data_IF_638968400990
#
_entry.id   IF_638968400990
#
_cell.length_a   1.000
_cell.length_b   1.000
_cell.length_c   1.000
_cell.angle_alpha   90.00
_cell.angle_beta   90.00
_cell.angle_gamma   90.00
#
_symmetry.space_group_name_H-M   'P 1'
#
loop_
_entity.id
_entity.type
_entity.pdbx_description
1 polymer ?
#
# COMPACT_ATOMS: atom_id res chain seq x y z
N UNK A 1 1.58 -3.81 33.75
CA UNK A 1 2.79 -4.92 32.90
C UNK A 1 3.61 -5.34 32.41
N UNK A 2 4.10 -6.49 32.25
CA UNK A 2 5.41 -6.20 31.96
C UNK A 2 5.39 -6.90 30.57
N UNK A 3 6.83 -6.40 29.42
CA UNK A 3 7.14 -6.99 28.43
C UNK A 3 6.55 -7.98 27.82
N UNK A 4 6.87 -9.32 28.65
CA UNK A 4 6.46 -10.48 28.66
C UNK A 4 5.22 -11.21 28.11
N UNK A 5 4.14 -10.14 28.61
CA UNK A 5 2.85 -10.63 28.01
C UNK A 5 2.44 -10.15 26.97
N UNK A 6 3.08 -9.21 26.30
CA UNK A 6 2.70 -8.85 24.59
C UNK A 6 3.28 -9.37 23.57
N UNK A 7 3.66 -10.78 23.87
CA UNK A 7 4.46 -11.46 22.40
C UNK A 7 3.56 -12.37 22.02
N UNK A 8 1.98 -12.27 22.08
CA UNK A 8 1.10 -13.22 21.84
C UNK A 8 -0.28 -12.55 21.07
N UNK A 9 -0.30 -11.33 21.82
CA UNK A 9 -1.29 -10.41 21.09
C UNK A 9 -1.18 -8.71 20.59
N UNK A 10 -1.85 -8.97 19.18
CA UNK A 10 -1.70 -7.40 18.42
C UNK A 10 -2.56 -7.13 19.03
N UNK A 11 -1.91 -5.96 20.71
CA UNK A 11 -3.10 -5.11 21.06
C UNK A 11 -2.96 -3.79 20.54
N UNK A 12 -4.61 -3.48 20.02
CA UNK A 12 -4.81 -2.03 19.10
C UNK A 12 -3.41 -0.98 19.72
N UNK A 13 -2.73 -0.45 19.79
CA UNK A 13 -1.08 0.50 19.92
C UNK A 13 -2.43 1.03 21.07
N UNK A 14 -2.65 1.18 22.62
CA UNK A 14 -2.65 2.71 23.33
C UNK A 14 -1.71 3.26 23.52
N UNK A 15 -0.90 4.11 22.92
CA UNK A 15 -0.03 4.54 23.08
C UNK A 15 0.08 5.57 24.31
N UNK A 16 1.50 5.65 25.21
CA UNK A 16 1.67 6.76 26.21
C UNK A 16 1.28 7.97 25.58
N UNK A 17 0.67 8.84 25.49
CA UNK A 17 1.18 9.98 25.77
C UNK A 17 0.70 11.08 25.02
N UNK A 18 -0.58 10.63 23.90
CA UNK A 18 -1.60 11.24 23.12
C UNK A 18 -3.13 11.33 23.33
N UNK A 19 -3.71 11.15 24.61
CA UNK A 19 -5.32 11.61 24.69
C UNK A 19 -5.25 12.71 24.32
N UNK A 20 -5.91 12.90 23.16
CA UNK A 20 -6.90 13.53 22.64
C UNK A 20 -8.17 13.92 23.66
N UNK A 21 -8.03 14.07 24.63
CA UNK A 21 -9.60 14.60 25.44
C UNK A 21 -10.84 15.68 24.49
N UNK A 22 -11.36 14.28 23.73
CA UNK A 22 -12.34 15.61 23.00
C UNK A 22 -14.02 15.14 23.76
N UNK A 23 -13.96 16.58 24.24
CA UNK A 23 -15.60 17.03 24.73
C UNK A 23 -16.62 17.49 23.78
N UNK A 24 -17.88 17.33 23.93
CA UNK A 24 -18.62 18.01 23.34
C UNK A 24 -18.78 19.54 22.57
N UNK A 25 -17.65 20.36 23.55
CA UNK A 25 -17.57 21.68 22.85
C UNK A 25 -16.29 21.29 21.27
N UNK A 26 -15.31 20.00 21.81
CA UNK A 26 -14.87 20.08 20.36
C UNK A 26 -15.63 19.80 19.61
N UNK A 27 -16.48 18.80 19.43
CA UNK A 27 -17.32 19.12 17.86
C UNK A 27 -17.77 20.48 17.61
N UNK A 28 -18.64 21.17 18.78
CA UNK A 28 -19.16 22.54 18.03
C UNK A 28 -18.12 23.69 17.87
N UNK A 29 -16.78 23.14 18.13
CA UNK A 29 -15.52 23.97 17.90
C UNK A 29 -14.92 23.64 16.19
N UNK A 30 -15.45 22.03 15.93
CA UNK A 30 -14.53 21.73 14.90
C UNK A 30 -14.89 22.14 13.53
N UNK A 31 -13.89 23.02 12.99
CA UNK A 31 -13.75 23.64 11.76
C UNK A 31 -14.19 22.88 10.58
N UNK A 32 -14.27 21.73 10.19
CA UNK A 32 -14.64 20.77 9.76
C UNK A 32 -15.78 20.09 9.80
N UNK A 33 -16.41 20.10 10.98
CA UNK A 33 -17.73 19.87 11.53
C UNK A 33 -17.52 18.51 12.11
N UNK A 34 -18.81 17.80 12.94
CA UNK A 34 -18.54 16.89 14.11
C UNK A 34 -19.75 15.92 13.11
N UNK A 35 -19.15 14.71 12.72
CA UNK A 35 -19.65 13.49 12.53
C UNK A 35 -20.90 12.96 13.76
N UNK A 36 -22.12 12.64 13.71
CA UNK A 36 -22.56 11.76 15.02
C UNK A 36 -22.81 10.50 14.45
N UNK A 37 -22.97 9.60 14.71
CA UNK A 37 -23.58 8.18 14.25
C UNK A 37 -24.44 7.71 15.71
N UNK A 38 -25.89 7.78 15.37
CA UNK A 38 -26.86 7.43 16.92
C UNK A 38 -26.16 5.98 16.88
N UNK A 39 -27.46 5.77 18.21
CA UNK A 39 -27.37 4.86 18.77
C UNK A 39 -27.70 3.02 17.76
N UNK A 40 -26.98 2.09 17.90
CA UNK A 40 -27.56 1.70 16.55
C UNK A 40 -27.31 1.24 15.42
N UNK A 41 -26.47 2.67 14.81
CA UNK A 41 -26.19 2.92 13.63
C UNK A 41 -24.51 2.24 13.55
N UNK A 42 -24.31 1.76 12.11
CA UNK A 42 -22.79 1.78 12.05
C UNK A 42 -22.25 2.71 11.58
N UNK A 43 -20.96 2.59 11.95
CA UNK A 43 -19.30 3.45 11.38
C UNK A 43 -19.04 2.92 9.89
N UNK A 44 -19.61 4.06 8.90
CA UNK A 44 -19.16 3.54 7.91
C UNK A 44 -17.66 4.26 7.35
N UNK A 45 -17.06 2.87 7.09
CA UNK A 45 -15.83 3.12 6.75
C UNK A 45 -15.91 3.28 4.68
N UNK A 46 -15.07 3.88 4.06
CA UNK A 46 -15.11 3.97 2.29
C UNK A 46 -14.15 2.86 1.93
N UNK A 47 -14.23 1.90 0.74
CA UNK A 47 -13.07 0.84 0.81
C UNK A 47 -12.96 1.43 -0.85
N UNK A 48 -11.78 2.32 -1.68
CA UNK A 48 -12.10 2.76 -2.93
C UNK A 48 -10.67 1.83 -3.35
N UNK A 49 -10.80 0.77 -3.78
CA UNK A 49 -9.88 0.16 -4.07
C UNK A 49 -10.41 -0.68 -5.52
N UNK A 50 -9.22 -1.30 -6.25
CA UNK A 50 -9.14 -1.91 -7.85
C UNK A 50 -9.20 -3.01 -7.24
N UNK A 51 -11.06 -2.79 -7.63
CA UNK A 51 -11.72 -4.32 -7.39
C UNK A 51 -12.49 -4.74 -8.80
N UNK A 52 -12.21 -3.99 -10.48
CA UNK A 52 -13.21 -4.77 -11.21
C UNK A 52 -12.71 -6.21 -11.66
N UNK A 53 -12.88 -6.00 -12.69
CA UNK A 53 -13.24 -7.64 -12.98
C UNK A 53 -11.02 -7.87 -13.73
N UNK A 54 -10.32 -7.16 -14.12
CA UNK A 54 -9.20 -6.83 -14.41
C UNK A 54 -8.55 -6.65 -13.39
N UNK A 55 -9.13 -6.79 -12.38
CA UNK A 55 -8.18 -6.37 -10.93
C UNK A 55 -7.37 -6.89 -10.52
N UNK A 56 -7.01 -7.63 -10.93
CA UNK A 56 -5.54 -9.12 -11.06
C UNK A 56 -5.14 -8.82 -9.07
N UNK A 57 -6.16 -9.49 -8.33
CA UNK A 57 -5.88 -9.54 -6.80
C UNK A 57 -5.73 -8.25 -5.53
N UNK A 58 -4.92 -7.43 -6.47
CA UNK A 58 -4.29 -6.53 -5.42
C UNK A 58 -5.34 -5.79 -4.77
N UNK A 59 -6.66 -5.08 -4.95
CA UNK A 59 -7.71 -4.51 -4.67
C UNK A 59 -8.21 -5.52 -3.61
N UNK A 60 -8.68 -6.90 -4.01
CA UNK A 60 -9.15 -8.13 -3.48
C UNK A 60 -8.27 -8.11 -2.14
N UNK A 61 -7.05 -8.24 -2.19
CA UNK A 61 -6.22 -8.35 -1.12
C UNK A 61 -6.13 -7.57 -0.06
N UNK A 62 -6.59 -5.86 -0.33
CA UNK A 62 -6.47 -5.11 0.61
C UNK A 62 -7.65 -5.25 1.04
N UNK A 63 -8.77 -5.77 0.54
CA UNK A 63 -10.00 -5.26 0.91
C UNK A 63 -10.21 -6.72 2.13
N UNK A 64 -9.28 -7.70 1.94
CA UNK A 64 -9.24 -8.90 2.28
C UNK A 64 -8.89 -8.50 4.16
N UNK A 65 -7.78 -7.43 3.63
CA UNK A 65 -7.25 -6.90 5.01
C UNK A 65 -7.98 -6.01 5.99
N UNK A 66 -8.72 -5.54 4.85
CA UNK A 66 -9.92 -4.71 5.52
C UNK A 66 -10.96 -5.19 6.82
N UNK A 67 -11.48 -6.57 5.64
CA UNK A 67 -12.32 -7.51 6.49
C UNK A 67 -11.55 -8.09 7.89
N UNK A 68 -10.35 -8.87 7.13
CA UNK A 68 -9.75 -9.18 8.94
C UNK A 68 -9.52 -8.07 10.18
N UNK A 69 -9.25 -6.83 9.90
CA UNK A 69 -9.07 -5.69 10.63
C UNK A 69 -10.10 -5.46 11.67
N UNK A 70 -11.93 -5.83 10.94
CA UNK A 70 -12.75 -5.25 11.12
C UNK A 70 -13.21 -7.10 12.39
N UNK A 71 -13.06 -8.00 11.52
CA UNK A 71 -12.79 -8.99 12.33
C UNK A 71 -12.23 -9.47 14.17
N UNK A 72 -11.25 -8.55 13.82
CA UNK A 72 -10.04 -8.86 14.85
C UNK A 72 -10.37 -7.56 15.69
N UNK A 73 -11.46 -6.58 15.60
CA UNK A 73 -12.01 -5.42 16.78
C UNK A 73 -12.00 -5.84 17.92
N UNK A 74 -12.23 -7.03 18.04
CA UNK A 74 -12.68 -7.73 19.80
C UNK A 74 -10.96 -8.77 20.08
N UNK A 75 -9.78 -8.52 19.24
CA UNK A 75 -8.42 -8.71 19.21
C UNK A 75 -8.94 -10.55 19.16
N UNK A 76 -9.38 -10.84 18.32
CA UNK A 76 -9.74 -12.31 17.61
C UNK A 76 -10.42 -12.50 16.98
N UNK A 77 -9.58 -13.45 15.80
CA UNK A 77 -9.71 -13.99 14.20
C UNK A 77 -10.86 -15.24 14.31
N UNK A 78 -12.06 -14.79 14.92
CA UNK A 78 -13.31 -15.91 14.91
C UNK A 78 -14.54 -15.77 13.48
N UNK A 79 -14.03 -15.06 12.79
CA UNK A 79 -14.88 -14.79 11.68
C UNK A 79 -16.24 -13.92 11.75
N UNK A 80 -16.09 -13.43 12.75
CA UNK A 80 -17.53 -12.20 13.50
C UNK A 80 -17.18 -11.07 13.60
N UNK A 81 -17.36 -9.83 12.90
CA UNK A 81 -17.47 -8.70 12.62
C UNK A 81 -17.28 -7.93 14.17
N UNK A 82 -15.95 -7.78 14.65
CA UNK A 82 -16.20 -6.65 16.23
C UNK A 82 -16.97 -5.59 15.69
N UNK A 83 -16.89 -4.56 17.38
CA UNK A 83 -17.77 -3.81 17.55
C UNK A 83 -16.67 -2.38 17.82
N UNK A 84 -16.83 -1.71 17.27
CA UNK A 84 -15.69 -0.01 17.10
C UNK A 84 -16.57 0.81 18.48
N UNK A 85 -16.46 1.32 19.48
CA UNK A 85 -17.27 1.80 20.36
C UNK A 85 -18.59 1.27 20.71
N UNK A 86 -18.83 0.49 20.36
CA UNK A 86 -20.11 -0.57 20.62
C UNK A 86 -21.35 -0.57 19.33
N UNK A 87 -20.57 0.19 18.07
CA UNK A 87 -20.85 0.20 16.88
C UNK A 87 -20.45 -0.71 15.69
N UNK A 88 -21.47 -1.56 15.23
CA UNK A 88 -21.12 -2.08 13.76
C UNK A 88 -19.98 -1.21 13.01
N UNK A 89 -18.94 -1.97 12.23
CA UNK A 89 -18.50 -1.67 11.65
C UNK A 89 -18.96 -1.46 9.75
N UNK A 90 -19.50 -1.01 8.76
CA UNK A 90 -19.91 -1.02 7.74
C UNK A 90 -18.56 -0.99 6.52
N UNK A 91 -18.60 -1.38 5.36
CA UNK A 91 -17.56 -0.70 4.04
C UNK A 91 -18.35 -0.33 3.24
N UNK A 92 -18.55 0.86 2.75
CA UNK A 92 -18.80 1.03 0.95
C UNK A 92 -17.88 0.94 0.44
N UNK A 93 -18.05 0.09 -0.82
CA UNK A 93 -16.75 0.28 -1.85
C UNK A 93 -17.29 0.50 -2.95
N UNK A 94 -15.98 1.20 -3.68
CA UNK A 94 -15.87 1.45 -4.96
C UNK A 94 -14.42 1.04 -5.92
N UNK A 95 -14.31 1.23 -7.18
CA UNK A 95 -13.47 0.79 -7.58
C UNK A 95 -12.66 1.98 -8.18
N UNK A 96 -11.32 2.26 -8.09
CA UNK A 96 -10.85 3.35 -8.51
C UNK A 96 -9.91 3.13 -9.85
N UNK A 97 -10.38 1.96 -10.36
CA UNK A 97 -9.85 1.49 -11.95
C UNK A 97 -8.39 1.93 -11.89
N UNK A 98 -7.53 2.06 -11.60
CA UNK A 98 -6.36 1.92 -11.17
C UNK A 98 -5.78 3.52 -12.32
N UNK A 99 -7.13 4.67 -12.46
CA UNK A 99 -7.09 6.04 -12.52
C UNK A 99 -7.86 7.16 -12.26
N UNK A 100 -7.43 8.17 -12.48
CA UNK A 100 -7.46 9.84 -12.08
C UNK A 100 -9.07 9.61 -12.26
N UNK A 101 -9.68 9.01 -13.50
CA UNK A 101 -11.36 9.35 -13.68
C UNK A 101 -11.86 8.57 -12.59
N UNK A 102 -11.45 7.14 -12.15
CA UNK A 102 -12.23 6.15 -11.43
C UNK A 102 -11.67 6.30 -9.99
N UNK A 103 -10.58 7.26 -9.59
CA UNK A 103 -10.51 7.70 -8.57
C UNK A 103 -11.48 8.86 -7.98
N UNK A 104 -12.00 9.71 -9.47
CA UNK A 104 -12.59 10.87 -8.78
C UNK A 104 -13.84 9.95 -8.61
N UNK A 105 -14.51 9.07 -9.58
CA UNK A 105 -15.80 8.78 -9.96
C UNK A 105 -16.31 7.82 -8.68
N UNK A 106 -15.38 7.12 -8.22
CA UNK A 106 -15.24 6.06 -7.21
C UNK A 106 -15.08 7.02 -5.78
N UNK A 107 -14.56 8.03 -5.42
CA UNK A 107 -15.16 8.85 -4.79
C UNK A 107 -16.48 9.52 -4.34
N UNK A 108 -16.60 9.86 -5.23
CA UNK A 108 -17.95 10.77 -5.81
C UNK A 108 -19.39 9.85 -5.04
N UNK A 109 -19.09 8.63 -5.46
CA UNK A 109 -20.14 7.24 -5.71
C UNK A 109 -20.04 7.21 -4.16
N UNK A 110 -18.86 6.79 -3.04
CA UNK A 110 -18.70 6.69 -1.90
C UNK A 110 -19.32 7.91 -1.33
N UNK A 111 -19.31 9.14 -1.42
CA UNK A 111 -20.00 10.60 -0.78
C UNK A 111 -21.45 10.09 -0.83
N UNK A 112 -21.82 10.06 -1.73
CA UNK A 112 -23.48 9.68 -2.15
C UNK A 112 -24.61 9.45 -1.15
N UNK A 113 -24.86 10.31 -0.24
CA UNK A 113 -26.31 9.51 0.94
C UNK A 113 -25.24 9.21 2.00
N UNK A 114 -23.88 8.92 1.96
CA UNK A 114 -22.77 8.21 3.17
C UNK A 114 -22.60 9.26 4.65
N UNK A 115 -22.37 8.94 5.63
CA UNK A 115 -22.00 9.05 6.57
C UNK A 115 -21.26 8.67 6.80
N UNK A 116 -19.95 9.28 6.26
CA UNK A 116 -18.39 8.55 5.95
C UNK A 116 -17.45 9.11 6.80
N UNK A 117 -17.09 7.83 7.35
CA UNK A 117 -15.74 8.50 8.97
C UNK A 117 -14.80 8.51 8.12
N UNK A 118 -14.03 7.57 7.07
CA UNK A 118 -13.04 7.84 7.01
C UNK A 118 -12.64 6.62 5.47
N UNK A 119 -11.55 6.80 4.91
CA UNK A 119 -11.86 5.86 3.66
C UNK A 119 -10.42 5.31 3.30
N UNK A 120 -10.29 3.59 2.99
CA UNK A 120 -8.98 3.06 2.88
C UNK A 120 -8.81 3.40 1.58
N UNK A 121 -7.82 3.42 0.72
CA UNK A 121 -7.91 3.73 -0.55
C UNK A 121 -6.45 4.54 -1.04
N UNK A 122 -6.43 5.00 -2.25
CA UNK A 122 -6.83 4.23 -3.37
C UNK A 122 -5.90 3.08 -3.43
N UNK A 123 -5.85 2.22 -4.54
CA UNK A 123 -5.15 1.02 -5.01
C UNK A 123 -3.69 1.56 -5.51
N UNK A 124 -3.79 2.85 -6.46
CA UNK A 124 -3.32 3.16 -7.34
C UNK A 124 -3.22 4.73 -7.09
N UNK A 125 -2.06 4.92 -7.08
CA UNK A 125 -1.31 6.42 -7.18
C UNK A 125 -1.85 7.47 -7.39
N UNK A 126 -2.31 7.59 -9.24
CA UNK A 126 -2.66 8.02 -9.65
C UNK A 126 -4.10 8.37 -9.46
N UNK A 127 -5.01 7.63 -9.07
CA UNK A 127 -6.51 7.63 -8.44
C UNK A 127 -6.29 8.30 -7.32
N UNK A 128 -5.42 8.39 -6.66
CA UNK A 128 -5.65 9.65 -5.73
C UNK A 128 -5.08 11.12 -5.94
N UNK A 129 -3.63 11.15 -6.46
CA UNK A 129 -3.68 12.26 -6.66
C UNK A 129 -4.04 12.85 -7.88
N UNK A 130 -4.41 14.31 -7.53
CA UNK A 130 -5.42 15.29 -7.86
C UNK A 130 -6.93 14.38 -8.36
N UNK A 131 -6.94 13.67 -8.01
CA UNK A 131 -8.78 12.96 -8.36
C UNK A 131 -8.93 12.85 -6.83
N UNK A 132 -9.10 11.44 -6.10
CA UNK A 132 -9.80 11.34 -5.32
C UNK A 132 -9.18 12.17 -3.94
N UNK A 133 -8.15 11.94 -3.28
CA UNK A 133 -7.54 13.25 -2.58
C UNK A 133 -8.29 14.73 -2.67
N UNK A 134 -8.09 15.46 -3.20
CA UNK A 134 -8.60 16.66 -3.35
C UNK A 134 -10.73 16.48 -3.05
N UNK A 135 -11.13 15.46 -3.17
CA UNK A 135 -12.37 15.44 -3.30
C UNK A 135 -12.94 14.77 -1.58
N UNK A 136 -11.94 14.06 -0.82
CA UNK A 136 -12.12 13.87 0.06
C UNK A 136 -11.86 14.76 1.49
N UNK A 137 -10.57 15.83 0.87
CA UNK A 137 -10.08 16.49 1.31
C UNK A 137 -10.94 17.43 1.93
N UNK A 138 -12.17 17.89 0.55
CA UNK A 138 -12.66 19.24 0.34
C UNK A 138 -13.82 18.42 1.86
N UNK A 139 -14.20 17.57 1.75
CA UNK A 139 -15.16 16.84 2.61
C UNK A 139 -14.89 16.69 4.05
N UNK A 140 -13.63 16.74 4.25
CA UNK A 140 -13.13 16.75 5.76
C UNK A 140 -12.91 15.19 5.90
N UNK A 141 -12.64 14.15 4.98
CA UNK A 141 -12.49 13.22 5.20
C UNK A 141 -11.52 12.27 4.97
N UNK A 142 -10.48 11.71 6.13
CA UNK A 142 -9.30 10.84 6.01
C UNK A 142 -9.40 9.89 4.80
N UNK A 143 -8.29 10.00 4.23
CA UNK A 143 -8.36 9.20 3.00
C UNK A 143 -7.00 8.52 3.37
N UNK A 144 -7.00 6.99 3.85
CA UNK A 144 -5.72 6.37 4.64
C UNK A 144 -5.51 5.17 2.92
N UNK A 145 -4.38 5.47 2.48
CA UNK A 145 -3.92 4.25 1.64
C UNK A 145 -2.95 3.73 2.08
N UNK A 146 -2.91 2.30 1.58
CA UNK A 146 -2.15 1.09 2.01
C UNK A 146 -1.52 0.62 0.93
N UNK A 147 -1.83 1.35 -0.22
CA UNK A 147 -0.97 0.51 -1.93
C UNK A 147 -0.50 2.06 -1.99
N UNK A 148 -0.52 3.05 -2.10
CA UNK A 148 -0.36 4.42 -2.87
C UNK A 148 1.62 4.52 -2.49
N UNK A 149 2.34 4.26 -3.71
CA UNK A 149 3.39 4.50 -2.98
C UNK A 149 4.18 5.38 -3.42
N UNK A 150 3.72 6.45 -4.60
CA UNK A 150 4.61 7.24 -5.38
C UNK A 150 4.85 8.87 -4.21
N UNK A 151 5.87 8.99 -4.78
CA UNK A 151 6.98 10.24 -3.88
C UNK A 151 5.46 11.17 -3.75
N UNK A 152 4.95 11.74 -5.04
CA UNK A 152 4.55 13.15 -5.03
C UNK A 152 3.37 13.25 -4.30
N UNK A 153 2.17 12.29 -3.29
CA UNK A 153 1.89 12.10 -2.52
C UNK A 153 1.83 13.05 -1.43
N UNK A 154 2.81 12.55 -1.01
CA UNK A 154 3.62 13.15 0.54
C UNK A 154 4.95 13.88 0.35
N UNK A 155 5.67 14.73 -0.67
CA UNK A 155 6.61 15.01 -0.92
C UNK A 155 7.02 16.85 0.26
N UNK A 156 5.61 17.10 -0.23
CA UNK A 156 5.21 18.66 1.03
C UNK A 156 4.12 18.15 1.73
N UNK A 157 3.44 19.08 2.65
CA UNK A 157 2.56 19.07 3.54
C UNK A 157 1.54 20.22 2.26
N UNK A 158 0.31 19.08 2.09
CA UNK A 158 -0.61 20.06 1.33
C UNK A 158 -1.37 20.61 2.55
N UNK A 159 -1.43 22.17 2.13
CA UNK A 159 -2.69 22.74 3.41
C UNK A 159 -4.62 21.83 3.11
N UNK A 160 -4.79 21.31 4.18
CA UNK A 160 -6.18 21.02 4.09
C UNK A 160 -6.25 19.40 3.68
N UNK A 161 -4.91 18.83 3.20
CA UNK A 161 -4.91 17.38 2.51
C UNK A 161 -5.55 16.89 3.94
N UNK A 162 -6.03 16.04 3.88
CA UNK A 162 -6.32 14.50 4.93
C UNK A 162 -5.84 13.36 4.19
N UNK A 163 -5.07 13.24 3.26
CA UNK A 163 -4.35 12.40 2.88
C UNK A 163 -3.12 11.88 3.96
N UNK A 164 -3.56 10.28 3.84
CA UNK A 164 -1.92 9.68 4.60
C UNK A 164 -1.84 7.89 4.01
N UNK A 165 -0.67 7.50 4.30
CA UNK A 165 -0.55 6.08 4.12
C UNK A 165 0.67 5.27 5.13
N UNK A 166 0.17 4.23 4.79
CA UNK A 166 0.59 2.92 5.55
C UNK A 166 1.71 2.37 4.47
N UNK A 167 1.34 2.72 3.37
CA UNK A 167 2.41 1.76 2.07
C UNK A 167 3.50 2.43 2.52
N UNK A 168 4.91 2.17 2.11
CA UNK A 168 6.20 2.62 2.12
C UNK A 168 6.31 3.58 0.75
N UNK A 169 7.31 4.93 0.97
CA UNK A 169 7.24 5.70 0.20
C UNK A 169 8.42 4.95 -1.25
N UNK A 170 7.79 5.38 -2.39
CA UNK A 170 8.96 4.49 -3.66
C UNK A 170 10.16 5.12 -3.62
N UNK A 171 10.61 6.07 -3.13
CA UNK A 171 12.21 6.51 -2.82
C UNK A 171 12.98 5.75 -2.44
N UNK A 172 12.40 4.82 -1.08
CA UNK A 172 12.84 3.93 -0.53
C UNK A 172 13.19 2.34 -2.03
N UNK A 173 11.92 2.40 -2.58
CA UNK A 173 11.83 0.87 -2.97
C UNK A 173 12.54 1.10 -4.11
N UNK A 174 12.14 2.33 -4.96
CA UNK A 174 13.52 2.31 -5.84
C UNK A 174 15.08 1.86 -5.88
N UNK A 175 15.43 3.65 -4.51
CA UNK A 175 16.88 2.81 -4.58
C UNK A 175 17.26 1.58 -3.59
N UNK A 176 16.53 0.71 -3.20
CA UNK A 176 17.10 -0.38 -2.77
C UNK A 176 16.77 -1.09 -4.02
N UNK A 177 15.80 -1.58 -5.10
CA UNK A 177 15.86 -2.30 -6.50
C UNK A 177 17.13 -1.78 -7.23
N UNK A 178 17.56 -0.37 -7.16
CA UNK A 178 18.90 0.28 -7.96
C UNK A 178 20.24 -0.65 -7.45
N UNK A 179 20.27 -0.50 -6.19
CA UNK A 179 21.13 -0.96 -5.17
C UNK A 179 21.63 -2.53 -5.39
N UNK A 180 20.10 -3.52 -5.58
CA UNK A 180 20.17 -4.61 -6.26
C UNK A 180 20.59 -5.19 -7.40
N UNK A 181 20.10 -3.97 -8.72
CA UNK A 181 20.45 -4.17 -9.85
C UNK A 181 22.30 -4.08 -9.75
N UNK A 182 22.58 -2.92 -9.47
CA UNK A 182 24.06 -2.72 -9.28
C UNK A 182 24.79 -3.76 -8.57
N UNK A 183 24.58 -4.22 -7.34
CA UNK A 183 25.51 -5.27 -6.68
C UNK A 183 24.92 -6.60 -6.99
N UNK A 184 23.60 -7.33 -7.14
CA UNK A 184 22.99 -8.39 -7.17
C UNK A 184 22.99 -9.56 -8.31
N UNK A 185 22.85 -8.47 -9.82
CA UNK A 185 23.32 -8.84 -11.04
C UNK A 185 24.28 -8.19 -11.54
N UNK A 186 24.79 -7.30 -10.97
CA UNK A 186 26.37 -6.52 -11.53
C UNK A 186 25.87 -5.57 -12.70
N UNK A 187 24.88 -5.16 -12.83
CA UNK A 187 24.34 -4.40 -14.15
C UNK A 187 25.29 -2.95 -13.95
N UNK A 188 25.69 -2.62 -15.26
CA UNK A 188 26.22 -1.38 -15.47
C UNK A 188 25.53 -0.49 -16.42
N UNK A 189 24.19 -0.99 -17.17
CA UNK A 189 23.45 -0.52 -18.14
C UNK A 189 21.89 -1.19 -18.12
N UNK A 190 20.94 -0.28 -18.12
CA UNK A 190 19.46 -0.31 -17.51
C UNK A 190 18.78 -0.35 -18.14
N UNK A 191 17.73 -0.20 -19.06
CA UNK A 191 16.35 0.42 -19.53
C UNK A 191 15.66 0.54 -18.58
N UNK A 192 14.85 1.60 -17.98
CA UNK A 192 13.46 1.49 -17.42
C UNK A 192 12.65 1.79 -18.45
N UNK A 193 11.35 0.68 -17.95
CA UNK A 193 10.08 0.64 -18.82
C UNK A 193 8.88 1.30 -17.99
N UNK A 194 7.97 2.47 -18.46
CA UNK A 194 7.28 3.08 -17.34
C UNK A 194 5.84 2.77 -18.38
N UNK A 195 4.49 2.69 -17.65
CA UNK A 195 3.50 2.72 -18.82
C UNK A 195 2.55 3.81 -18.66
N UNK A 196 3.49 4.74 -18.38
CA UNK A 196 3.01 5.79 -18.15
C UNK A 196 2.31 6.68 -16.89
N UNK A 197 1.79 5.70 -15.95
CA UNK A 197 1.14 6.27 -14.88
C UNK A 197 2.15 6.69 -13.71
N UNK A 198 1.42 7.62 -12.77
CA UNK A 198 1.88 8.63 -12.20
C UNK A 198 2.60 7.82 -11.21
N UNK A 199 2.35 6.69 -10.84
CA UNK A 199 3.16 5.27 -10.09
C UNK A 199 4.89 5.28 -10.92
N UNK A 200 4.23 4.49 -12.03
CA UNK A 200 5.56 3.79 -12.86
C UNK A 200 6.53 5.23 -13.16
N UNK A 201 5.70 6.02 -13.35
CA UNK A 201 6.85 7.69 -13.65
C UNK A 201 8.12 7.62 -12.64
N UNK A 202 7.27 8.09 -11.58
CA UNK A 202 8.11 8.37 -10.24
C UNK A 202 8.99 7.34 -9.53
N UNK A 203 8.47 6.03 -9.14
CA UNK A 203 9.30 4.64 -8.65
C UNK A 203 10.88 4.98 -9.90
N UNK A 204 10.22 4.74 -11.21
CA UNK A 204 11.42 4.71 -12.63
C UNK A 204 12.31 6.18 -12.19
N UNK A 205 11.52 7.49 -12.02
CA UNK A 205 12.74 8.65 -11.52
C UNK A 205 13.40 8.27 -10.35
N UNK A 206 13.00 7.76 -8.96
CA UNK A 206 13.81 7.40 -7.95
C UNK A 206 15.05 6.44 -8.21
N UNK A 207 14.62 5.21 -9.50
CA UNK A 207 15.44 4.36 -9.43
C UNK A 207 16.41 4.91 -10.04
N UNK A 208 16.51 5.54 -11.38
CA UNK A 208 17.52 6.02 -11.80
C UNK A 208 18.16 7.23 -11.26
N UNK A 209 17.60 8.15 -10.40
CA UNK A 209 18.81 8.84 -9.98
C UNK A 209 19.58 8.33 -8.96
N UNK A 210 18.82 7.30 -8.12
CA UNK A 210 20.11 6.16 -7.16
C UNK A 210 21.11 5.74 -8.11
N UNK A 211 20.91 5.37 -9.18
CA UNK A 211 21.55 4.44 -10.10
C UNK A 211 22.70 5.03 -10.41
N UNK A 212 22.72 6.56 -11.08
CA UNK A 212 23.33 7.54 -11.63
C UNK A 212 24.51 7.14 -10.40
N UNK A 213 24.31 7.26 -8.89
CA UNK A 213 24.42 7.96 -7.53
C UNK A 213 25.90 6.54 -7.12
N UNK A 214 25.36 5.45 -7.61
CA UNK A 214 26.35 4.43 -7.77
C UNK A 214 27.03 3.66 -8.76
N UNK A 215 27.40 4.62 -9.98
CA UNK A 215 28.42 4.21 -11.31
C UNK A 215 27.21 2.98 -11.92
N UNK A 216 26.40 2.94 -12.06
CA UNK A 216 25.41 2.49 -13.62
C UNK A 216 24.97 3.22 -14.34
N UNK A 217 24.91 3.08 -15.84
CA UNK A 217 24.19 3.81 -16.57
C UNK A 217 22.63 3.49 -16.75
N UNK A 218 21.75 4.48 -16.38
CA UNK A 218 20.10 4.24 -16.84
C UNK A 218 20.08 4.58 -18.90
N UNK A 219 19.82 3.96 -19.59
CA UNK A 219 19.18 4.22 -20.84
C UNK A 219 17.75 4.97 -20.84
N UNK A 220 18.18 5.47 -22.02
CA UNK A 220 16.15 6.32 -22.25
C UNK A 220 15.18 5.51 -21.53
N UNK A 221 14.30 6.24 -20.89
CA UNK A 221 12.97 5.31 -20.38
C UNK A 221 12.14 5.00 -21.58
N UNK A 222 11.66 4.14 -21.77
CA UNK A 222 10.82 3.87 -23.01
C UNK A 222 9.41 3.40 -22.35
N UNK A 223 8.88 4.33 -22.79
CA UNK A 223 7.05 4.19 -22.28
C UNK A 223 6.46 3.27 -23.09
N UNK A 224 6.05 2.42 -22.68
CA UNK A 224 4.75 1.49 -22.84
C UNK A 224 3.69 1.14 -21.99
N UNK A 225 2.47 1.76 -22.48
CA UNK A 225 0.93 1.64 -21.21
C UNK A 225 0.52 0.23 -22.15
N UNK A 226 -0.73 -0.03 -21.53
CA UNK A 226 -1.18 -1.07 -21.61
C UNK A 226 -2.11 -0.78 -23.42
N UNK A 227 -1.82 -1.84 -24.06
CA UNK A 227 -2.27 -1.97 -25.24
C UNK A 227 -0.91 -1.36 -26.26
N UNK A 228 0.35 -1.34 -25.87
CA UNK A 228 1.35 -1.22 -26.73
C UNK A 228 1.54 -2.30 -27.67
N UNK A 229 2.26 -1.75 -28.35
CA UNK A 229 3.20 -3.26 -29.82
C UNK A 229 4.09 -4.14 -28.83
N UNK A 230 3.59 -4.40 -27.47
CA UNK A 230 4.96 -4.96 -26.34
C UNK A 230 6.00 -6.03 -27.38
N UNK A 231 5.63 -6.63 -28.64
CA UNK A 231 6.70 -7.14 -29.29
C UNK A 231 7.84 -6.43 -29.49
N UNK A 232 7.05 -5.56 -30.50
CA UNK A 232 8.28 -3.92 -30.80
C UNK A 232 8.98 -3.27 -29.57
N UNK A 233 8.57 -3.30 -28.74
CA UNK A 233 9.10 -2.90 -27.34
C UNK A 233 9.90 -3.72 -27.28
N UNK A 234 9.89 -5.40 -27.10
CA UNK A 234 10.78 -6.38 -26.39
C UNK A 234 11.81 -6.44 -27.72
N UNK A 235 11.91 -6.27 -28.62
CA UNK A 235 13.13 -6.43 -29.68
C UNK A 235 13.96 -5.17 -29.78
N UNK A 236 12.93 -3.68 -29.47
CA UNK A 236 14.12 -2.69 -29.30
C UNK A 236 14.68 -2.56 -27.93
N UNK A 237 14.35 -3.33 -26.66
CA UNK A 237 14.93 -3.39 -25.51
C UNK A 237 16.78 -4.55 -25.82
N UNK A 238 15.66 -5.54 -26.87
CA UNK A 238 17.06 -6.57 -26.85
C UNK A 238 18.11 -5.78 -27.56
N UNK A 239 17.71 -4.69 -28.96
CA UNK A 239 18.88 -4.23 -29.25
C UNK A 239 19.35 -3.05 -28.39
N UNK A 240 19.24 -3.22 -27.41
CA UNK A 240 19.91 -1.92 -26.72
C UNK A 240 21.20 -2.20 -25.93
N UNK A 241 21.28 -3.80 -26.13
CA UNK A 241 22.39 -4.63 -25.07
C UNK A 241 22.34 -4.04 -23.89
N UNK A 242 21.07 -3.96 -23.31
CA UNK A 242 21.40 -3.81 -22.02
C UNK A 242 21.53 -4.90 -20.88
N UNK A 243 22.24 -4.65 -20.01
CA UNK A 243 22.62 -5.86 -18.79
C UNK A 243 20.77 -6.20 -18.33
N UNK A 244 20.56 -5.56 -18.05
CA UNK A 244 18.29 -5.65 -17.35
C UNK A 244 17.77 -4.24 -17.80
N UNK A 245 16.84 -4.74 -17.66
CA UNK A 245 15.24 -3.87 -17.32
C UNK A 245 14.95 -3.94 -16.21
N UNK A 246 14.19 -2.60 -15.63
CA UNK A 246 13.29 -2.38 -14.59
C UNK A 246 12.02 -2.20 -15.32
N UNK A 247 11.41 -2.48 -14.92
CA UNK A 247 9.60 -2.48 -15.35
C UNK A 247 8.71 -1.77 -14.27
N UNK A 248 8.58 -0.91 -13.63
CA UNK A 248 7.98 -0.69 -11.86
C UNK A 248 6.29 0.00 -13.08
N UNK A 249 5.95 -1.23 -13.70
CA UNK A 249 4.58 -0.99 -14.38
C UNK A 249 3.48 -1.93 -14.04
N UNK A 250 1.95 -1.55 -14.01
CA UNK A 250 1.06 -1.76 -13.57
C UNK A 250 0.60 -3.28 -14.04
N UNK A 251 0.22 -4.80 -13.31
CA UNK A 251 -0.46 -5.28 -14.45
C UNK A 251 -2.00 -4.92 -15.17
N UNK A 252 -1.91 -5.23 -16.44
CA UNK A 252 -1.28 -6.29 -17.15
C UNK A 252 0.01 -6.40 -18.07
N UNK A 253 0.74 -5.11 -17.84
CA UNK A 253 1.52 -4.69 -18.88
C UNK A 253 2.78 -5.58 -18.17
N UNK A 254 3.42 -5.75 -17.38
CA UNK A 254 4.04 -6.56 -16.99
C UNK A 254 4.30 -8.35 -17.42
N UNK A 255 2.81 -8.63 -17.64
CA UNK A 255 2.76 -10.28 -18.09
C UNK A 255 3.15 -9.75 -19.47
N UNK A 256 2.06 -9.25 -20.38
CA UNK A 256 2.44 -8.84 -21.68
C UNK A 256 3.81 -8.65 -22.29
N UNK A 257 4.81 -7.86 -21.19
CA UNK A 257 6.18 -7.72 -21.68
C UNK A 257 6.78 -8.77 -21.64
N UNK A 258 6.65 -9.15 -20.19
CA UNK A 258 7.48 -10.57 -20.00
C UNK A 258 7.58 -11.50 -20.84
N UNK A 259 6.19 -12.21 -21.76
CA UNK A 259 5.77 -12.81 -22.38
C UNK A 259 6.74 -12.11 -23.95
N UNK A 260 6.26 -10.74 -24.28
CA UNK A 260 6.94 -10.34 -25.53
C UNK A 260 8.29 -10.58 -25.15
N UNK A 261 9.13 -10.46 -24.28
CA UNK A 261 10.81 -10.78 -24.22
C UNK A 261 10.98 -12.02 -24.15
N UNK A 262 10.34 -12.92 -23.37
CA UNK A 262 10.31 -14.34 -23.97
C UNK A 262 10.29 -14.91 -25.31
N UNK A 263 8.91 -14.29 -26.02
CA UNK A 263 9.56 -14.61 -27.28
C UNK A 263 9.90 -14.20 -28.35
N UNK A 264 11.00 -12.93 -27.91
CA UNK A 264 11.90 -12.24 -28.46
C UNK A 264 13.52 -13.25 -28.53
N UNK A 265 14.24 -13.36 -29.79
CA UNK A 265 15.07 -13.58 -29.80
C UNK A 265 16.49 -12.95 -29.06
N UNK A 266 17.01 -13.81 -28.28
CA UNK A 266 17.96 -12.85 -27.08
C UNK A 266 17.72 -12.13 -25.96
N UNK A 267 16.11 -12.22 -25.54
CA UNK A 267 15.46 -12.14 -24.32
C UNK A 267 16.13 -12.22 -23.64
N UNK A 268 16.12 -13.96 -23.66
CA UNK A 268 17.05 -14.53 -22.33
C UNK A 268 18.09 -14.37 -21.97
N UNK A 269 18.64 -13.38 -22.36
CA UNK A 269 19.90 -12.66 -21.76
C UNK A 269 19.98 -11.16 -21.29
N UNK A 270 18.07 -11.38 -20.72
CA UNK A 270 18.42 -9.64 -20.34
C UNK A 270 17.15 -10.34 -19.01
N UNK A 271 18.08 -9.45 -17.60
CA UNK A 271 17.43 -9.95 -17.25
C UNK A 271 16.07 -8.76 -16.42
N UNK A 272 15.00 -8.82 -16.07
CA UNK A 272 13.87 -8.26 -15.68
C UNK A 272 13.47 -8.58 -14.32
N UNK A 273 13.79 -7.11 -13.82
CA UNK A 273 13.18 -6.62 -12.84
C UNK A 273 11.93 -5.68 -12.65
N UNK A 274 11.04 -6.10 -11.99
CA UNK A 274 10.12 -5.47 -11.60
C UNK A 274 9.66 -5.27 -10.06
N UNK A 275 8.30 -4.80 -9.75
CA UNK A 275 7.91 -3.67 -8.98
C UNK A 275 6.42 -4.69 -8.33
N UNK A 276 6.66 -3.88 -7.09
CA UNK A 276 5.28 -4.10 -6.29
C UNK A 276 3.95 -4.46 -6.90
N UNK A 277 4.05 -3.56 -7.87
CA UNK A 277 2.40 -4.01 -8.67
C UNK A 277 2.41 -4.95 -9.62
N UNK A 278 3.64 -5.79 -9.40
CA UNK A 278 3.32 -7.16 -10.01
C UNK A 278 3.96 -8.48 -9.33
N UNK A 279 4.65 -8.07 -8.04
CA UNK A 279 4.82 -9.31 -7.26
C UNK A 279 3.30 -9.83 -6.58
N UNK A 280 2.26 -10.24 -7.55
CA UNK A 280 1.40 -11.22 -7.17
C UNK A 280 0.89 -12.26 -7.87
N UNK A 281 0.47 -13.14 -7.55
CA UNK A 281 0.19 -14.84 -8.25
C UNK A 281 0.16 -14.61 -9.47
N UNK A 282 -0.80 -14.06 -10.17
CA UNK A 282 -1.16 -13.69 -11.45
C UNK A 282 -0.08 -13.67 -12.38
N UNK A 283 1.04 -12.81 -12.20
CA UNK A 283 1.84 -12.61 -12.85
C UNK A 283 3.03 -13.78 -13.14
N UNK A 284 3.26 -14.59 -12.35
CA UNK A 284 4.28 -15.75 -11.76
C UNK A 284 4.39 -16.50 -12.95
N UNK A 285 3.15 -17.35 -13.81
CA UNK A 285 3.22 -17.86 -15.07
C UNK A 285 4.39 -16.78 -16.02
N UNK A 286 3.65 -15.77 -16.44
CA UNK A 286 4.66 -14.99 -17.44
C UNK A 286 6.01 -15.11 -17.00
N UNK A 287 6.51 -14.17 -15.84
CA UNK A 287 7.82 -14.28 -14.86
C UNK A 287 8.22 -15.32 -14.87
N UNK A 288 8.15 -16.82 -15.39
CA UNK A 288 8.99 -17.83 -15.27
C UNK A 288 9.18 -18.04 -17.12
N UNK A 289 8.65 -16.98 -17.43
CA UNK A 289 9.55 -17.49 -19.10
C UNK A 289 10.75 -16.85 -19.25
N UNK A 290 11.07 -15.57 -18.25
CA UNK A 290 12.61 -14.78 -18.33
C UNK A 290 12.39 -15.10 -17.12
N UNK A 291 14.49 -14.35 -17.26
CA UNK A 291 15.20 -14.16 -15.85
C UNK A 291 14.71 -13.01 -14.94
N UNK A 292 13.28 -13.26 -14.33
CA UNK A 292 12.56 -11.84 -13.65
C UNK A 292 12.39 -12.35 -11.88
N UNK A 293 12.47 -10.89 -11.95
CA UNK A 293 12.59 -10.86 -10.18
C UNK A 293 11.55 -9.84 -9.40
N UNK A 294 10.86 -10.21 -8.55
CA UNK A 294 9.84 -8.86 -7.83
C UNK A 294 10.35 -8.34 -7.07
N UNK A 295 10.63 -6.87 -6.79
CA UNK A 295 10.78 -6.51 -5.82
C UNK A 295 9.48 -5.64 -5.06
N UNK A 296 9.44 -5.69 -3.16
CA UNK A 296 8.26 -4.50 -2.44
C UNK A 296 8.55 -5.30 -1.46
N UNK A 297 7.35 -4.25 -0.15
CA UNK A 297 7.34 -5.30 1.03
C UNK A 297 8.22 -6.63 1.11
N UNK A 298 8.91 -6.85 2.21
CA UNK A 298 9.84 -7.94 2.83
C UNK A 298 8.89 -8.84 3.32
N UNK A 299 7.88 -9.87 2.80
CA UNK A 299 6.92 -10.53 3.14
C UNK A 299 7.36 -11.85 4.12
N UNK A 300 8.37 -12.29 3.53
CA UNK A 300 9.14 -13.60 3.62
C UNK A 300 10.04 -12.65 5.64
N UNK A 301 9.82 -11.92 5.57
CA UNK A 301 10.51 -11.30 6.97
C UNK A 301 9.09 -11.10 8.08
N UNK A 302 7.97 -10.74 7.60
CA UNK A 302 6.69 -10.79 8.43
C UNK A 302 6.51 -12.96 9.22
N UNK A 303 6.58 -13.38 7.97
CA UNK A 303 6.59 -14.84 8.78
C UNK A 303 7.34 -15.55 9.45
N UNK A 304 8.50 -14.65 9.78
CA UNK A 304 9.12 -14.92 11.13
C UNK A 304 8.07 -13.88 12.78
N UNK A 305 7.35 -13.45 12.04
CA UNK A 305 6.86 -12.76 13.46
C UNK A 305 5.43 -13.59 13.94
N UNK A 306 5.32 -13.80 15.28
CA UNK A 306 4.20 -14.62 15.74
C UNK A 306 3.14 -14.23 15.49
N UNK A 307 2.96 -13.25 15.65
CA UNK A 307 1.41 -12.97 15.18
C UNK A 307 0.87 -13.34 13.87
N UNK A 308 1.76 -12.34 12.75
CA UNK A 308 1.81 -13.01 11.07
C UNK A 308 1.55 -14.44 10.82
N UNK A 309 2.47 -15.09 11.46
CA UNK A 309 2.75 -16.70 11.07
C UNK A 309 1.59 -17.31 12.27
N UNK A 310 1.38 -17.13 13.20
CA UNK A 310 0.07 -18.15 14.49
C UNK A 310 -1.10 -17.94 14.20
N UNK A 311 -1.18 -16.10 14.33
CA UNK A 311 -2.54 -15.83 13.88
C UNK A 311 -3.55 -14.89 12.69
N UNK A 312 -2.44 -14.19 12.51
CA UNK A 312 -2.86 -13.47 10.88
C UNK A 312 -3.11 -14.07 9.77
N UNK A 313 -2.46 -14.82 9.02
CA UNK A 313 -1.78 -15.91 7.99
C UNK A 313 -3.08 -16.70 8.12
N UNK A 314 -3.05 -17.56 9.19
CA UNK A 314 -4.30 -18.69 9.78
C UNK A 314 -5.68 -17.92 9.52
N UNK A 315 -5.72 -16.76 9.89
CA UNK A 315 -7.23 -16.17 9.87
C UNK A 315 -7.56 -16.03 7.89
N UNK A 316 -6.62 -15.58 7.46
CA UNK A 316 -6.27 -14.73 6.21
C UNK A 316 -6.89 -16.46 5.36
N UNK A 317 -5.83 -17.25 5.41
CA UNK A 317 -6.12 -18.60 4.86
C UNK A 317 -7.47 -19.45 5.25
N UNK A 318 -7.77 -19.37 6.47
CA UNK A 318 -9.12 -19.80 7.06
C UNK A 318 -10.57 -19.26 6.44
N UNK A 319 -10.35 -17.65 6.13
CA UNK A 319 -11.73 -17.09 5.95
C UNK A 319 -11.49 -17.10 4.52
N UNK A 320 -10.55 -16.70 3.85
CA UNK A 320 -10.77 -16.49 2.24
C UNK A 320 -10.34 -17.94 1.41
N UNK A 321 -9.79 -18.86 2.04
CA UNK A 321 -9.74 -20.39 1.36
C UNK A 321 -8.19 -20.70 0.66
N UNK A 322 -7.20 -19.43 0.64
CA UNK A 322 -5.80 -19.44 0.13
C UNK A 322 -5.04 -18.63 0.93
N UNK A 323 -3.87 -18.39 0.14
CA UNK A 323 -2.89 -17.42 0.55
C UNK A 323 -3.13 -15.97 0.16
N UNK A 324 -2.36 -15.35 0.66
CA UNK A 324 -2.61 -14.23 0.19
C UNK A 324 -2.01 -13.47 -1.51
N UNK A 325 -2.55 -13.05 -2.17
CA UNK A 325 -2.85 -12.51 -3.51
C UNK A 325 -1.75 -11.42 -3.95
N UNK A 326 -1.27 -10.62 -2.66
CA UNK A 326 -0.31 -9.95 -3.48
C UNK A 326 0.21 -9.56 -1.77
N UNK A 327 1.04 -8.30 -1.09
CA UNK A 327 1.91 -8.12 -0.65
C UNK A 327 1.30 -6.68 0.25
N UNK A 328 -0.13 -6.47 -0.21
CA UNK A 328 -0.82 -5.44 0.30
C UNK A 328 -2.06 -5.95 1.61
N UNK A 329 -2.21 -6.86 1.60
CA UNK A 329 -2.79 -6.90 2.88
C UNK A 329 -2.73 -6.59 4.29
N UNK A 330 -1.29 -7.01 4.56
CA UNK A 330 -1.08 -6.60 5.84
C UNK A 330 -1.32 -5.09 5.98
N UNK A 331 -0.67 -4.27 4.72
CA UNK A 331 -0.80 -2.54 5.09
C UNK A 331 -2.08 -2.33 5.47
N UNK A 332 -3.23 -3.31 3.98
CA UNK A 332 -4.31 -2.52 4.42
C UNK A 332 -4.96 -2.75 5.93
N UNK A 333 -4.55 -4.02 6.39
CA UNK A 333 -5.52 -4.17 8.18
C UNK A 333 -4.83 -2.91 8.71
N UNK A 334 -3.15 -2.98 8.73
CA UNK A 334 -2.67 -2.10 9.49
C UNK A 334 -3.45 -0.57 9.63
N UNK A 335 -3.84 -0.20 8.57
CA UNK A 335 -4.29 0.98 8.09
C UNK A 335 -5.39 1.45 8.29
N UNK A 336 -6.41 0.15 8.58
CA UNK A 336 -7.85 0.00 9.07
C UNK A 336 -7.85 0.19 10.67
N UNK A 337 -6.97 -0.92 11.47
CA UNK A 337 -6.88 -0.50 12.89
C UNK A 337 -6.21 0.69 12.94
N UNK A 338 -5.30 1.61 12.18
CA UNK A 338 -4.56 2.59 12.80
C UNK A 338 -5.96 3.85 12.63
N UNK A 339 -7.31 3.67 11.92
CA UNK A 339 -8.20 4.55 11.74
C UNK A 339 -9.21 4.02 13.28
N UNK A 340 -9.00 3.35 13.01
CA UNK A 340 -9.78 2.67 14.94
C UNK A 340 -9.55 3.06 15.75
N UNK A 341 -7.84 3.12 16.01
CA UNK A 341 -7.51 3.40 17.06
C UNK A 341 -7.01 5.31 17.15
N UNK A 342 -7.08 6.19 15.93
CA UNK A 342 -7.42 7.16 15.97
C UNK A 342 -8.92 7.43 16.31
N UNK A 343 -9.93 7.08 15.49
CA UNK A 343 -11.71 7.10 15.80
C UNK A 343 -11.68 6.86 17.25
N UNK A 344 -10.92 6.09 18.13
CA UNK A 344 -11.58 5.92 19.43
C UNK A 344 -10.73 6.63 20.46
N UNK A 345 -10.02 7.03 20.10
CA UNK A 345 -9.10 8.65 20.91
C UNK A 345 -9.67 9.86 20.22
N UNK A 346 -10.72 9.89 19.63
CA UNK A 346 -11.31 11.36 19.63
C UNK A 346 -12.78 11.26 19.74
N UNK A 347 -13.74 10.49 19.46
CA UNK A 347 -14.82 9.69 19.87
C UNK A 347 -15.26 10.81 21.13
N UNK A 348 -16.34 11.30 20.92
CA UNK A 348 -17.32 11.57 22.05
C UNK A 348 -18.20 10.85 22.21
N UNK A 349 -18.63 10.18 23.81
CA UNK A 349 -19.37 9.20 23.67
C UNK A 349 -21.04 9.85 24.09
N UNK A 350 -22.23 9.58 23.84
CA UNK A 350 -23.44 10.13 24.34
C UNK A 350 -23.76 9.59 25.48
N UNK A 351 -24.47 9.76 25.92
CA UNK A 351 -25.38 8.67 27.17
C UNK A 351 -26.54 7.98 26.63
N UNK A 352 -26.75 8.27 25.13
CA UNK A 352 -28.16 7.44 24.64
C UNK A 352 -27.29 6.57 23.85
N UNK A 353 -25.59 6.34 23.63
CA UNK A 353 -24.97 5.18 23.05
C UNK A 353 -24.84 5.96 21.49
N UNK A 354 -24.54 7.48 21.51
CA UNK A 354 -24.51 7.31 20.12
C UNK A 354 -22.91 8.25 20.05
N UNK A 355 -22.01 8.65 19.27
CA UNK A 355 -21.04 8.79 19.28
C UNK A 355 -20.64 9.93 18.57
N UNK A 356 -20.03 10.81 18.73
CA UNK A 356 -19.82 12.43 17.88
C UNK A 356 -18.11 12.05 17.62
N UNK A 357 -17.67 12.67 16.32
CA UNK A 357 -16.33 12.32 15.82
C UNK A 357 -16.22 13.61 15.02
N UNK A 358 -15.32 14.48 16.03
CA UNK A 358 -15.12 15.62 15.49
C UNK A 358 -13.88 15.87 14.22
N UNK A 359 -14.27 16.09 12.68
CA UNK A 359 -13.03 15.95 11.30
C UNK A 359 -12.10 16.03 11.82
N UNK A 360 -11.51 17.29 12.16
CA UNK A 360 -10.03 18.31 12.29
C UNK A 360 -9.84 17.27 13.18
N UNK A 361 -9.78 16.76 14.64
CA UNK A 361 -9.57 16.16 15.46
C UNK A 361 -9.30 14.42 14.76
N UNK A 362 -9.71 13.90 14.37
CA UNK A 362 -9.65 12.73 13.86
C UNK A 362 -8.45 13.08 12.76
N UNK A 363 -8.06 14.10 11.78
CA UNK A 363 -7.07 14.16 11.03
C UNK A 363 -5.87 13.82 11.78
N UNK A 364 -6.06 14.68 12.73
CA UNK A 364 -4.76 15.44 13.67
C UNK A 364 -4.44 14.22 14.34
N UNK A 365 -5.04 13.67 15.18
CA UNK A 365 -5.04 12.28 15.57
C UNK A 365 -4.36 10.93 14.83
N UNK A 366 -4.43 11.26 13.74
CA UNK A 366 -3.75 10.49 12.47
C UNK A 366 -2.43 10.98 12.52
N UNK A 367 -2.33 12.45 12.00
CA UNK A 367 -0.99 12.99 11.95
C UNK A 367 -0.32 12.79 13.13
N UNK A 368 -0.50 12.46 13.99
CA UNK A 368 0.29 12.57 15.66
C UNK A 368 1.09 10.51 15.68
N UNK A 369 0.29 10.52 14.83
CA UNK A 369 0.79 8.86 15.36
C UNK A 369 2.29 8.95 15.25
N UNK A 370 2.62 8.04 16.46
CA UNK A 370 4.10 7.89 16.75
C UNK A 370 4.22 6.19 17.12
N UNK A 371 5.09 5.89 16.41
CA UNK A 371 5.28 4.42 16.82
C UNK A 371 4.01 3.37 17.06
N UNK A 372 3.24 3.45 16.43
CA UNK A 372 2.18 1.83 16.20
C UNK A 372 2.96 0.87 15.31
N UNK A 373 2.65 0.38 15.73
CA UNK A 373 3.20 -1.33 16.08
C UNK A 373 2.64 -2.24 14.64
N UNK A 374 2.68 -1.69 13.84
CA UNK A 374 1.56 -2.41 12.17
C UNK A 374 2.30 -3.79 12.44
N UNK A 375 1.27 -4.85 11.54
CA UNK A 375 2.13 -6.38 11.14
C UNK A 375 2.68 -5.74 10.02
N UNK A 376 2.56 -5.22 9.45
CA UNK A 376 3.63 -4.99 8.00
C UNK A 376 4.92 -3.85 8.58
N UNK A 377 4.61 -2.89 9.18
CA UNK A 377 5.48 -1.78 9.45
C UNK A 377 5.29 -1.28 10.90
N UNK A 378 6.47 -0.38 11.39
CA UNK A 378 5.56 0.45 12.42
C UNK A 378 5.96 1.89 11.94
N UNK A 379 4.84 2.13 12.29
CA UNK A 379 4.36 3.52 11.90
C UNK A 379 4.47 4.74 12.70
N UNK A 380 5.02 5.84 12.01
CA UNK A 380 5.34 6.77 12.65
C UNK A 380 5.01 8.18 11.20
N UNK A 381 4.20 8.88 11.56
CA UNK A 381 2.73 9.23 10.63
C UNK A 381 3.68 11.17 10.63
N UNK A 382 3.85 11.44 9.46
CA UNK A 382 4.13 13.12 9.05
C UNK A 382 3.38 13.60 9.04
N UNK A 383 3.70 15.21 9.56
CA UNK A 383 2.30 16.23 8.39
C UNK A 383 2.04 16.19 6.67
N UNK A 384 3.22 15.15 6.47
CA UNK A 384 2.76 14.97 5.21
C UNK A 384 2.05 13.56 4.51
N UNK A 385 1.52 13.18 5.84
CA UNK A 385 0.36 12.45 5.70
C UNK A 385 1.73 10.98 5.47
N UNK A 386 3.10 10.89 5.67
CA UNK A 386 4.01 9.44 5.41
C UNK A 386 3.70 9.10 6.83
N UNK A 387 3.76 7.48 6.66
CA UNK A 387 3.65 7.11 8.18
C UNK A 387 4.71 6.03 8.20
N UNK A 388 4.66 5.36 6.90
CA UNK A 388 5.87 4.49 6.75
C UNK A 388 7.61 5.02 6.90
N UNK A 389 7.82 5.25 7.72
CA UNK A 389 9.36 6.32 8.02
C UNK A 389 10.02 5.24 7.50
N UNK A 390 10.01 3.84 7.35
CA UNK A 390 11.36 2.97 7.09
C UNK A 390 10.55 1.80 6.69
N UNK A 391 11.47 1.08 5.84
CA UNK A 391 10.38 0.05 5.30
C UNK A 391 12.10 -1.13 5.22
N UNK A 392 11.90 -2.73 4.98
CA UNK A 392 12.90 -3.53 4.43
C UNK A 392 12.29 -3.74 2.34
N UNK A 393 12.55 -3.59 1.74
CA UNK A 393 12.17 -3.81 0.44
C UNK A 393 12.81 -5.45 0.33
N UNK A 394 12.29 -6.13 0.13
CA UNK A 394 12.74 -7.52 -0.18
C UNK A 394 12.87 -7.67 -2.62
N UNK A 395 13.70 -8.54 -2.55
CA UNK A 395 13.56 -8.98 -4.19
C UNK A 395 14.02 -10.58 -4.42
N UNK A 396 12.50 -11.03 -4.90
CA UNK A 396 12.50 -12.41 -5.19
C UNK A 396 12.57 -12.67 -6.25
N UNK A 397 13.10 -14.06 -6.56
CA UNK A 397 13.42 -14.31 -8.45
C UNK A 397 12.31 -15.46 -8.55
N UNK A 398 11.74 -15.14 -9.51
CA UNK A 398 10.82 -16.27 -9.91
C UNK A 398 11.23 -17.40 -10.36
N UNK A 399 10.20 -18.80 -9.68
CA UNK A 399 8.65 -18.30 -9.55
C UNK A 399 8.69 -18.60 -7.69
N UNK A 400 9.31 -18.23 -7.20
CA UNK A 400 9.35 -18.14 -5.84
C UNK A 400 9.12 -16.39 -5.07
N UNK A 401 8.21 -15.95 -5.63
CA UNK A 401 7.57 -14.46 -4.87
C UNK A 401 7.01 -14.92 -4.01
N UNK A 402 6.57 -14.04 -2.72
CA UNK A 402 5.81 -14.24 -1.49
C UNK A 402 4.39 -14.29 -1.80
N UNK A 403 3.94 -14.93 -2.61
CA UNK A 403 2.20 -14.85 -3.04
C UNK A 403 2.15 -16.15 -3.50
N UNK A 404 0.89 -16.30 -3.72
CA UNK A 404 -0.10 -17.17 -3.93
C UNK A 404 0.59 -18.72 -3.20
N UNK A 405 0.60 -19.95 -4.37
CA UNK A 405 0.97 -21.38 -3.86
C UNK A 405 2.33 -21.09 -3.33
N UNK A 406 3.43 -19.80 -3.85
CA UNK A 406 5.17 -20.78 -3.94
C UNK A 406 5.01 -19.76 -2.50
N UNK A 407 4.27 -19.00 -1.76
CA UNK A 407 4.58 -18.24 -0.75
C UNK A 407 5.54 -18.99 0.52
N UNK A 408 5.16 -20.10 0.94
CA UNK A 408 5.84 -20.60 1.89
C UNK A 408 6.92 -21.20 0.97
N UNK A 409 7.58 -21.32 0.20
CA UNK A 409 8.79 -21.48 0.01
C UNK A 409 9.60 -20.14 -0.54
N UNK A 410 9.51 -19.13 -0.15
CA UNK A 410 9.78 -18.03 -0.96
C UNK A 410 10.61 -17.46 -0.13
N UNK A 411 12.26 -17.27 -0.54
CA UNK A 411 13.45 -16.51 0.00
C UNK A 411 13.64 -15.35 -0.53
N UNK A 412 13.93 -14.17 -0.04
CA UNK A 412 14.22 -13.21 -1.03
C UNK A 412 16.06 -13.29 -1.48
N UNK A 413 16.41 -13.41 -2.64
CA UNK A 413 17.65 -13.11 -3.19
C UNK A 413 18.56 -11.72 -2.65
N UNK A 414 17.44 -10.61 -2.37
CA UNK A 414 18.27 -9.50 -1.57
C UNK A 414 17.13 -8.90 -0.99
N UNK A 415 17.76 -8.39 -0.07
CA UNK A 415 16.80 -7.36 1.11
C UNK A 415 17.54 -6.56 1.50
N UNK A 416 16.85 -5.13 1.93
CA UNK A 416 17.67 -4.11 2.67
C UNK A 416 16.47 -3.24 3.35
N UNK A 417 16.37 -2.70 4.54
CA UNK A 417 16.02 -1.78 5.14
C UNK A 417 16.24 -0.41 5.14
N UNK A 418 16.10 0.43 4.17
CA UNK A 418 16.31 1.70 4.65
C UNK A 418 15.49 2.40 4.76
N UNK A 419 15.30 3.49 5.22
CA UNK A 419 14.56 4.75 5.90
C UNK A 419 14.63 6.24 4.96
N UNK A 420 13.59 6.75 4.87
CA UNK A 420 12.96 7.33 4.16
C UNK A 420 14.01 9.11 4.43
N UNK A 421 14.72 9.20 5.55
CA UNK A 421 15.65 10.45 5.96
C UNK A 421 16.73 9.49 5.25
N UNK A 422 17.42 8.89 5.69
CA UNK A 422 18.55 8.00 5.03
C UNK A 422 18.45 8.29 3.04
N UNK A 423 17.44 8.49 2.70
CA UNK A 423 17.13 8.07 1.07
C UNK A 423 17.04 9.58 0.97
N UNK A 424 16.66 10.20 1.51
CA UNK A 424 16.46 11.64 0.82
C UNK A 424 17.76 12.62 0.96
N UNK A 425 18.01 12.16 2.21
CA UNK A 425 19.71 12.38 2.50
C UNK A 425 20.50 11.99 1.05
N UNK A 426 20.34 11.09 0.66
CA UNK A 426 21.58 10.57 -0.59
C UNK A 426 20.96 10.78 -2.21
N UNK A 427 19.67 11.28 -2.20
CA UNK A 427 19.49 12.01 -3.54
C UNK A 427 19.43 13.02 -3.87
#
# INVERSE_FOLDING_TARGET
MSEEVLQGVYLPWVGPGSTITTDAGTCQADPRGCLTIEAGDSIQLGALLRVGADSMGIGRDSRRGIDLAIDYLDAEFDGAPGMLLGHAVSVVAADDQCSAAGGREGAERILLGSRMVAVIGTSCSGAALDAAEPIFSRAGIPLMSAQNTAPGLTSIVKPGSTYARTAPNDLIQGSVVADFVVNGLSAKTVVVISDGTVYSEQLGQTFVARLGSIGATALPTVIAPKGSDFSAVARSLVNTGADAVYMPVNSPVCEDLMDAIADTPGGDTIDVVTSDACANSDVVPSATRVSAYASGPDIAALSKKPFYSEQYEKAYISTFGGQPLSVWNTSAFDATNLLFDSIQRVAVLGADGSISIPRSALIDAIRVINGYRGVSNQMVCKPTGDCAQSATIAVYKAPFWPVGPNAANSSPVFSKTETLAAVVARN
#
